data_IF_131570724501
#
_entry.id   IF_131570724501
#
_cell.length_a   1.000
_cell.length_b   1.000
_cell.length_c   1.000
_cell.angle_alpha   90.00
_cell.angle_beta   90.00
_cell.angle_gamma   90.00
#
_symmetry.space_group_name_H-M   'P 1'
#
loop_
_entity.id
_entity.type
_entity.pdbx_description
1 polymer ?
#
# COMPACT_ATOMS: atom_id res chain seq x y z
N UNK A 1 62.97 7.81 13.64
CA UNK A 1 62.81 8.61 12.55
C UNK A 1 62.55 7.88 11.13
N UNK A 2 61.30 8.17 10.71
CA UNK A 2 60.34 8.47 11.31
C UNK A 2 58.78 7.58 10.70
N UNK A 3 57.91 7.47 11.42
CA UNK A 3 56.40 6.68 10.97
C UNK A 3 55.59 7.34 12.05
N UNK A 4 55.68 8.63 12.28
CA UNK A 4 54.59 9.53 13.04
C UNK A 4 53.99 10.79 12.50
N UNK A 5 53.69 10.72 11.33
CA UNK A 5 52.92 11.42 10.14
C UNK A 5 52.33 11.10 9.15
N UNK A 6 51.79 9.64 9.30
CA UNK A 6 50.73 9.59 8.30
C UNK A 6 48.83 9.25 8.86
N UNK A 7 48.88 9.24 9.96
CA UNK A 7 47.72 8.54 10.33
C UNK A 7 46.78 9.61 10.91
N UNK A 8 46.70 10.90 10.75
CA UNK A 8 45.78 12.06 10.76
C UNK A 8 45.18 12.74 9.98
N UNK A 9 44.69 11.82 8.79
CA UNK A 9 44.36 12.33 7.23
C UNK A 9 42.92 11.78 7.11
N UNK A 10 42.70 10.55 7.89
CA UNK A 10 41.83 9.70 6.93
C UNK A 10 40.69 9.41 7.92
N UNK A 11 40.27 10.91 8.84
CA UNK A 11 38.89 10.52 9.67
C UNK A 11 38.16 11.66 9.52
N UNK A 12 37.90 12.40 8.86
CA UNK A 12 37.48 13.30 8.05
C UNK A 12 36.67 13.72 7.03
N UNK A 13 36.75 12.89 6.20
CA UNK A 13 35.30 12.47 4.91
C UNK A 13 34.68 11.83 4.79
N UNK A 14 34.75 11.04 5.87
CA UNK A 14 33.52 9.70 5.89
C UNK A 14 32.47 10.42 6.92
N UNK A 15 32.28 11.37 7.52
CA UNK A 15 31.13 11.42 8.73
C UNK A 15 29.91 12.62 8.20
N UNK A 16 30.02 12.59 6.86
CA UNK A 16 29.27 13.91 6.12
C UNK A 16 28.29 12.61 5.26
N UNK A 17 28.43 11.49 4.87
CA UNK A 17 28.17 10.70 3.92
C UNK A 17 27.01 9.60 4.30
N UNK A 18 27.76 9.36 5.62
CA UNK A 18 26.82 8.44 6.28
C UNK A 18 25.37 8.92 6.91
N UNK A 19 25.07 10.37 7.38
CA UNK A 19 24.13 10.85 8.00
C UNK A 19 23.07 10.63 6.80
N UNK A 20 23.57 10.82 5.70
CA UNK A 20 22.66 11.20 4.29
C UNK A 20 21.94 9.41 4.10
N UNK A 21 22.75 8.56 4.11
CA UNK A 21 22.22 7.08 3.82
C UNK A 21 21.60 6.36 4.54
N UNK A 22 21.72 7.11 6.05
CA UNK A 22 21.10 6.40 7.24
C UNK A 22 19.58 6.83 6.84
N UNK A 23 19.28 8.47 6.46
CA UNK A 23 18.14 8.94 6.23
C UNK A 23 17.47 8.28 5.19
N UNK A 24 17.49 8.05 4.13
CA UNK A 24 17.53 7.21 2.92
C UNK A 24 16.63 5.96 2.89
N UNK A 25 17.64 5.24 4.08
CA UNK A 25 17.18 3.73 4.50
C UNK A 25 16.19 4.10 5.48
N UNK A 26 15.68 4.73 6.41
CA UNK A 26 14.93 4.55 7.21
C UNK A 26 13.73 5.15 6.72
N UNK A 27 13.62 5.88 5.68
CA UNK A 27 12.34 6.44 4.91
C UNK A 27 12.05 5.06 3.97
N UNK A 28 13.16 4.53 3.39
CA UNK A 28 12.75 3.06 2.30
C UNK A 28 12.29 2.47 3.36
N UNK A 29 12.35 2.14 4.30
CA UNK A 29 11.77 0.80 5.43
C UNK A 29 10.84 1.36 5.66
N UNK A 30 10.28 2.53 5.88
CA UNK A 30 9.32 2.86 6.41
C UNK A 30 7.82 3.44 5.32
N UNK A 31 8.67 3.14 4.14
CA UNK A 31 8.10 3.21 3.07
C UNK A 31 7.70 1.70 2.77
N UNK A 32 8.48 0.42 2.51
CA UNK A 32 8.81 -0.68 2.57
C UNK A 32 7.46 -1.43 3.68
N UNK A 33 7.52 -1.08 5.04
CA UNK A 33 6.84 -1.56 6.31
C UNK A 33 5.34 -0.86 5.53
N UNK A 34 5.30 0.03 5.24
CA UNK A 34 4.23 0.74 4.87
C UNK A 34 2.70 0.14 3.56
N UNK A 35 4.44 -0.12 2.86
CA UNK A 35 3.64 -1.00 1.48
C UNK A 35 3.03 -2.32 2.01
N UNK A 36 3.78 -3.27 3.38
CA UNK A 36 3.57 -4.41 3.73
C UNK A 36 2.40 -4.10 4.05
N UNK A 37 1.95 -3.54 4.83
CA UNK A 37 0.43 -3.25 5.59
C UNK A 37 -0.84 -3.02 4.46
N UNK A 38 -0.06 -2.69 3.30
CA UNK A 38 -1.16 -2.28 2.07
C UNK A 38 -1.59 -3.74 1.81
N UNK A 39 -0.51 -4.27 1.57
CA UNK A 39 -0.86 -5.57 1.05
C UNK A 39 -1.94 -6.58 1.70
N UNK A 40 -2.13 -6.28 3.01
CA UNK A 40 -2.30 -7.04 3.91
C UNK A 40 -4.17 -6.62 4.27
N UNK A 41 -4.11 -5.22 3.63
CA UNK A 41 -5.45 -4.25 3.61
C UNK A 41 -6.20 -4.63 2.21
N UNK A 42 -5.46 -5.24 1.15
CA UNK A 42 -5.80 -5.82 -0.67
C UNK A 42 -6.28 -7.05 -0.15
N UNK A 43 -5.58 -7.99 0.40
CA UNK A 43 -6.24 -8.81 0.64
C UNK A 43 -7.64 -9.52 1.66
N UNK A 44 -7.37 -8.65 2.84
CA UNK A 44 -8.89 -8.24 3.81
C UNK A 44 -9.75 -7.79 2.64
N UNK A 45 -10.03 -6.89 1.39
CA UNK A 45 -10.53 -6.31 0.95
C UNK A 45 -11.13 -7.46 -0.25
N UNK A 46 -10.43 -7.76 -0.97
CA UNK A 46 -10.65 -9.17 -1.66
C UNK A 46 -11.36 -9.83 -1.45
N UNK A 47 -11.19 -10.78 0.12
CA UNK A 47 -11.86 -11.41 1.05
C UNK A 47 -13.28 -10.92 0.72
N UNK A 48 -13.27 -9.73 1.41
CA UNK A 48 -14.79 -9.84 1.98
C UNK A 48 -15.80 -9.01 0.84
N UNK A 49 -15.23 -8.60 -0.62
CA UNK A 49 -15.98 -8.56 -1.34
C UNK A 49 -15.94 -10.15 -2.49
N UNK A 50 -15.51 -11.07 -1.92
CA UNK A 50 -15.93 -12.56 -2.72
C UNK A 50 -16.84 -13.15 -1.86
N UNK A 51 -16.43 -12.88 -0.23
CA UNK A 51 -17.30 -13.52 0.57
C UNK A 51 -18.96 -12.90 0.34
N UNK A 52 -18.89 -11.11 0.30
CA UNK A 52 -20.23 -10.87 0.24
C UNK A 52 -20.61 -11.22 -1.17
N UNK A 53 -20.04 -11.17 -2.14
CA UNK A 53 -20.45 -11.49 -3.84
C UNK A 53 -21.15 -13.16 -3.45
N UNK A 54 -20.65 -13.95 -3.05
CA UNK A 54 -20.71 -15.41 -2.87
C UNK A 54 -22.31 -15.50 -2.31
N UNK A 55 -22.69 -14.20 -1.42
CA UNK A 55 -23.84 -14.40 -0.72
C UNK A 55 -24.81 -13.50 -1.28
N UNK A 56 -24.50 -12.72 -2.12
CA UNK A 56 -25.68 -12.40 -3.12
C UNK A 56 -25.84 -12.48 -4.29
N UNK A 57 -25.00 -12.89 -4.94
CA UNK A 57 -24.96 -13.76 -6.03
C UNK A 57 -24.53 -12.89 -7.30
N UNK A 58 -23.92 -11.67 -7.01
CA UNK A 58 -23.34 -10.53 -7.58
C UNK A 58 -22.30 -10.07 -7.61
N UNK A 59 -22.09 -9.07 -8.02
CA UNK A 59 -21.04 -8.10 -7.47
C UNK A 59 -21.52 -6.86 -7.13
N UNK A 60 -20.91 -6.31 -6.35
CA UNK A 60 -20.99 -5.09 -5.03
C UNK A 60 -20.45 -4.05 -6.31
N UNK A 61 -22.04 -2.50 -6.58
CA UNK A 61 -21.51 -1.86 -7.37
C UNK A 61 -20.69 -0.83 -6.47
N UNK A 62 -19.44 0.42 -7.30
CA UNK A 62 -18.91 1.32 -6.29
C UNK A 62 -19.45 1.86 -4.98
N UNK A 63 -20.77 2.63 -5.04
CA UNK A 63 -21.16 2.55 -3.93
C UNK A 63 -21.54 1.77 -2.64
N UNK A 64 -21.40 0.53 -3.28
CA UNK A 64 -21.69 -0.16 -2.51
C UNK A 64 -20.93 -0.95 -1.95
N UNK A 65 -19.18 -0.79 -2.37
CA UNK A 65 -18.04 -1.35 -2.17
C UNK A 65 -17.84 -1.08 -0.88
N UNK A 66 -17.86 -0.05 -0.26
CA UNK A 66 -17.29 0.65 1.29
C UNK A 66 -18.08 -0.54 1.84
N UNK A 67 -19.47 -0.58 2.00
CA UNK A 67 -20.45 -1.42 2.97
C UNK A 67 -20.27 -3.20 2.96
N UNK A 68 -19.19 -3.11 1.88
CA UNK A 68 -18.78 -4.83 2.11
C UNK A 68 -17.19 -4.87 2.74
N UNK A 69 -17.10 -3.49 3.17
CA UNK A 69 -15.58 -3.60 3.63
C UNK A 69 -15.33 -3.83 4.94
N UNK A 70 -14.70 -4.32 6.31
CA UNK A 70 -14.24 -4.34 7.44
C UNK A 70 -14.15 -2.71 7.70
N UNK A 71 -14.69 -2.49 9.07
CA UNK A 71 -15.06 -1.16 9.95
C UNK A 71 -13.30 -0.17 9.78
N UNK A 72 -11.97 -0.85 9.92
CA UNK A 72 -10.81 -0.39 9.61
C UNK A 72 -10.70 0.70 8.23
N UNK A 73 -11.12 -0.52 7.56
CA UNK A 73 -10.62 0.02 6.10
C UNK A 73 -12.13 0.82 5.61
N UNK A 74 -13.21 1.01 5.91
CA UNK A 74 -14.03 2.23 5.78
C UNK A 74 -13.99 3.36 6.65
N UNK A 75 -13.03 3.35 8.02
CA UNK A 75 -12.25 4.18 8.45
C UNK A 75 -11.38 4.99 7.52
N UNK A 76 -10.35 4.25 7.09
CA UNK A 76 -9.61 4.68 6.10
C UNK A 76 -10.17 5.39 4.40
N UNK A 77 -10.99 4.85 4.45
CA UNK A 77 -11.74 5.20 3.12
C UNK A 77 -12.00 6.64 4.06
N UNK A 78 -13.35 7.00 4.90
CA UNK A 78 -13.86 7.92 5.32
C UNK A 78 -12.51 9.31 5.86
N UNK A 79 -11.28 8.95 6.37
CA UNK A 79 -10.09 9.62 6.10
C UNK A 79 -9.55 10.19 4.95
N UNK A 80 -10.23 9.62 3.76
CA UNK A 80 -9.22 9.68 2.48
C UNK A 80 -7.64 9.36 3.14
N UNK A 81 -7.66 8.33 2.97
CA UNK A 81 -6.43 7.54 3.24
C UNK A 81 -6.68 6.12 2.31
N UNK A 82 -7.99 5.96 2.11
CA UNK A 82 -7.62 5.45 0.82
C UNK A 82 -8.90 5.83 0.36
N UNK A 83 -9.09 5.39 -1.37
CA UNK A 83 -10.38 5.74 -2.45
C UNK A 83 -10.17 4.23 -3.35
N UNK A 84 -11.24 3.45 -3.19
CA UNK A 84 -11.41 2.62 -4.12
C UNK A 84 -12.89 2.38 -5.18
N UNK A 85 -12.49 1.94 -6.30
CA UNK A 85 -13.37 2.16 -7.20
C UNK A 85 -13.54 0.58 -8.27
N UNK A 86 -14.70 0.34 -8.15
CA UNK A 86 -14.87 -1.09 -8.66
C UNK A 86 -15.37 -0.82 -10.05
N UNK A 87 -15.01 -1.75 -10.92
CA UNK A 87 -15.15 -2.19 -12.41
C UNK A 87 -15.80 -2.93 -12.82
N UNK A 88 -16.91 -3.69 -12.56
CA UNK A 88 -17.45 -5.06 -13.04
C UNK A 88 -17.17 -4.99 -14.64
N UNK A 89 -16.76 -6.04 -15.00
CA UNK A 89 -16.37 -6.33 -16.34
C UNK A 89 -17.10 -7.75 -16.84
N UNK A 90 -16.81 -7.29 -18.31
CA UNK A 90 -18.39 -8.17 -19.35
C UNK A 90 -18.44 -9.66 -19.29
N UNK A 91 -16.70 -10.16 -18.72
CA UNK A 91 -16.53 -11.71 -18.26
C UNK A 91 -16.84 -12.02 -17.07
N UNK A 92 -17.84 -11.28 -16.60
CA UNK A 92 -18.23 -11.57 -15.50
C UNK A 92 -17.21 -11.57 -14.06
N UNK A 93 -16.28 -11.00 -14.28
CA UNK A 93 -14.71 -10.84 -13.31
C UNK A 93 -14.97 -9.20 -12.82
N UNK A 94 -14.51 -9.31 -11.55
CA UNK A 94 -14.20 -7.76 -11.30
C UNK A 94 -12.73 -7.27 -10.87
N UNK A 95 -12.99 -5.82 -11.70
CA UNK A 95 -11.71 -5.02 -11.56
C UNK A 95 -12.00 -4.19 -10.25
N UNK A 96 -10.83 -4.34 -9.34
CA UNK A 96 -11.06 -3.11 -7.98
C UNK A 96 -9.52 -2.25 -7.99
N UNK A 97 -9.83 -1.25 -8.14
CA UNK A 97 -9.01 -0.33 -8.08
C UNK A 97 -8.82 0.35 -6.73
N UNK A 98 -7.41 0.24 -6.14
CA UNK A 98 -7.34 1.01 -4.96
C UNK A 98 -6.58 2.07 -4.80
N UNK A 99 -6.40 2.85 -4.64
CA UNK A 99 -5.38 4.29 -4.54
C UNK A 99 -5.15 5.01 -2.62
N UNK A 100 -3.98 4.47 -2.49
CA UNK A 100 -3.35 4.66 -1.10
C UNK A 100 -2.06 6.13 -0.84
N UNK A 101 -3.63 6.90 -0.27
CA UNK A 101 -3.48 8.52 -0.23
C UNK A 101 -2.45 8.68 1.40
N UNK A 102 -2.15 10.17 1.06
CA UNK A 102 -1.01 10.73 1.91
C UNK A 102 -0.98 12.28 1.54
N UNK A 103 -1.72 13.23 2.53
CA UNK A 103 -1.47 14.52 2.38
C UNK A 103 -2.12 14.94 0.96
N UNK A 104 -3.05 14.21 0.28
CA UNK A 104 -3.54 14.66 -0.78
C UNK A 104 -2.46 14.00 -2.04
N UNK A 105 -1.64 13.67 -1.73
CA UNK A 105 -0.89 12.34 -2.73
C UNK A 105 -1.50 10.94 -2.83
N UNK A 106 -1.24 10.21 -3.77
CA UNK A 106 -1.08 8.71 -4.08
C UNK A 106 -0.02 8.35 -4.25
N UNK A 107 0.30 7.56 -3.08
CA UNK A 107 2.01 7.05 -2.78
C UNK A 107 1.59 5.50 -3.28
N UNK A 108 1.02 4.76 -3.06
CA UNK A 108 0.45 3.55 -3.51
C UNK A 108 -0.79 3.37 -4.15
N UNK A 109 -0.46 2.65 -5.45
CA UNK A 109 -1.65 2.10 -6.37
C UNK A 109 -1.94 0.21 -6.51
N UNK A 110 -2.79 -0.31 -6.63
CA UNK A 110 -3.21 -1.64 -6.13
C UNK A 110 -4.55 -1.62 -7.00
N UNK A 111 -4.46 -2.59 -8.20
CA UNK A 111 -5.42 -2.93 -9.06
C UNK A 111 -5.15 -4.38 -9.24
N UNK A 112 -6.20 -5.10 -9.25
CA UNK A 112 -6.79 -6.60 -8.84
C UNK A 112 -7.60 -7.07 -9.04
N UNK A 113 -7.86 -8.23 -10.03
CA UNK A 113 -8.71 -8.88 -10.48
C UNK A 113 -9.55 -9.96 -9.98
N UNK A 114 -11.10 -10.17 -9.45
CA UNK A 114 -11.62 -10.64 -9.06
C UNK A 114 -12.53 -11.65 -9.89
N UNK A 115 -12.20 -13.18 -10.23
CA UNK A 115 -13.05 -14.45 -10.66
C UNK A 115 -14.14 -13.87 -9.98
N UNK A 116 -15.29 -14.38 -10.26
CA UNK A 116 -16.66 -14.60 -9.65
C UNK A 116 -17.15 -16.04 -9.09
N UNK A 117 -16.96 -15.52 -8.08
CA UNK A 117 -17.09 -16.94 -7.13
C UNK A 117 -18.44 -17.34 -7.24
N UNK A 118 -19.41 -17.16 -8.14
CA UNK A 118 -20.95 -17.10 -8.31
C UNK A 118 -21.29 -17.93 -9.37
N UNK A 119 -21.82 -19.04 -9.95
CA UNK A 119 -22.25 -19.62 -11.06
C UNK A 119 -23.39 -19.11 -11.15
#
# INVERSE_FOLDING_TARGET
MNKVLASVVLLAVIGGGGYFLLQKKAADDALAAAIKGNDAKMAQMEKSVKDWSSKEKRWPRTEELRFTMPKEIQTDIDNSVLQMNCYPQPTGKLKFKVDFMKEFAVYDKREVELDAPFK
#
